data_IF_649200160093
#
_entry.id   IF_649200160093
#
_cell.length_a   1.000
_cell.length_b   1.000
_cell.length_c   1.000
_cell.angle_alpha   90.00
_cell.angle_beta   90.00
_cell.angle_gamma   90.00
#
_symmetry.space_group_name_H-M   'P 1'
#
loop_
_entity.id
_entity.type
_entity.pdbx_description
1 polymer ?
#
# COMPACT_ATOMS: atom_id res chain seq x y z
N UNK A 1 14.51 25.54 14.36
CA UNK A 1 14.33 24.67 15.27
C UNK A 1 15.79 24.67 15.74
N UNK A 2 16.18 24.58 17.24
CA UNK A 2 17.67 24.56 17.80
C UNK A 2 17.89 22.54 17.93
N UNK A 3 19.84 22.98 17.35
CA UNK A 3 20.03 21.69 17.13
C UNK A 3 20.12 21.10 18.77
N UNK A 4 20.39 19.88 18.89
CA UNK A 4 20.47 19.53 20.03
C UNK A 4 21.58 18.27 20.46
N UNK A 5 22.02 18.33 21.54
CA UNK A 5 23.35 17.41 21.59
C UNK A 5 22.65 15.81 21.58
N UNK A 6 23.63 15.19 21.29
CA UNK A 6 23.36 13.39 21.26
C UNK A 6 23.31 12.93 23.03
N UNK A 7 24.01 13.60 24.00
CA UNK A 7 23.30 13.57 25.18
C UNK A 7 21.82 13.80 25.37
N UNK A 8 21.66 14.80 25.13
CA UNK A 8 19.69 15.64 25.32
C UNK A 8 19.54 14.42 24.72
N UNK A 9 19.67 14.08 23.66
CA UNK A 9 18.80 12.93 22.85
C UNK A 9 18.92 11.67 23.61
N UNK A 10 19.72 11.18 23.81
CA UNK A 10 20.04 10.20 24.83
C UNK A 10 18.88 10.11 26.02
N UNK A 11 18.97 11.24 26.76
CA UNK A 11 18.57 11.23 28.18
C UNK A 11 16.75 11.63 28.01
N UNK A 12 16.04 11.97 26.92
CA UNK A 12 15.02 11.98 26.34
C UNK A 12 14.56 10.19 25.76
N UNK A 13 15.56 9.94 25.11
CA UNK A 13 14.89 8.13 25.15
C UNK A 13 15.11 7.58 26.17
N UNK A 14 15.95 7.32 27.30
CA UNK A 14 15.62 6.57 28.68
C UNK A 14 14.44 7.43 29.42
N UNK A 15 14.11 8.24 29.65
CA UNK A 15 12.85 8.85 29.88
C UNK A 15 11.64 8.17 29.17
N UNK A 16 11.83 7.96 27.56
CA UNK A 16 10.73 7.41 27.01
C UNK A 16 10.67 6.17 27.66
N UNK A 17 11.74 5.34 27.36
CA UNK A 17 12.07 3.92 27.75
C UNK A 17 11.22 3.51 29.31
N UNK A 18 12.12 4.59 30.07
CA UNK A 18 11.75 4.68 31.74
C UNK A 18 10.02 4.69 32.18
N UNK A 19 9.08 5.37 30.92
CA UNK A 19 7.75 5.98 31.11
C UNK A 19 7.01 4.72 30.50
N UNK A 20 7.76 4.16 29.17
CA UNK A 20 6.17 3.08 28.54
C UNK A 20 6.95 3.86 27.55
N UNK A 21 6.81 4.89 27.43
CA UNK A 21 5.89 5.60 25.78
C UNK A 21 7.49 5.46 24.56
N UNK A 22 7.09 4.56 24.29
CA UNK A 22 8.18 3.69 22.92
C UNK A 22 7.44 3.12 21.77
N UNK A 23 6.05 3.34 21.88
CA UNK A 23 5.46 3.25 20.56
C UNK A 23 5.68 4.08 19.10
N UNK A 24 6.23 5.00 19.43
CA UNK A 24 6.99 5.81 18.21
C UNK A 24 8.03 5.26 17.82
N UNK A 25 8.65 4.17 17.98
CA UNK A 25 9.97 3.30 17.76
C UNK A 25 9.34 2.13 17.20
N UNK A 26 8.10 1.70 17.68
CA UNK A 26 7.77 -0.13 17.57
C UNK A 26 7.56 0.41 15.73
N UNK A 27 8.04 -0.31 14.82
CA UNK A 27 6.93 0.08 13.54
C UNK A 27 5.74 -0.92 13.54
N UNK A 28 4.90 0.01 12.22
CA UNK A 28 4.03 -0.68 12.11
C UNK A 28 3.48 -1.67 11.06
N UNK A 29 3.45 -2.87 11.27
CA UNK A 29 3.15 -4.15 10.21
C UNK A 29 1.87 -3.62 10.02
N UNK A 30 2.88 -4.24 8.41
CA UNK A 30 1.76 -4.30 7.32
C UNK A 30 1.13 -5.06 6.91
N UNK A 31 0.91 -6.03 7.84
CA UNK A 31 -0.11 -7.48 7.55
C UNK A 31 0.58 -8.44 6.39
N UNK A 32 1.61 -8.26 5.92
CA UNK A 32 2.41 -9.12 4.87
C UNK A 32 3.73 -10.02 5.56
N UNK A 33 3.20 -11.05 6.31
CA UNK A 33 4.35 -11.76 6.56
C UNK A 33 5.53 -12.03 6.32
N UNK A 34 6.32 -12.20 4.75
CA UNK A 34 7.31 -12.21 4.83
C UNK A 34 7.99 -10.89 4.41
N UNK A 35 7.02 -9.78 4.09
CA UNK A 35 7.54 -8.28 3.56
C UNK A 35 7.79 -7.98 5.27
N UNK A 36 7.00 -7.98 5.95
CA UNK A 36 6.92 -7.17 7.42
C UNK A 36 8.37 -7.95 8.01
N UNK A 37 8.40 -9.00 7.87
CA UNK A 37 9.96 -9.18 8.02
C UNK A 37 11.05 -9.12 7.18
N UNK A 38 11.13 -8.80 6.18
CA UNK A 38 12.22 -8.64 5.70
C UNK A 38 12.73 -6.94 5.46
N UNK A 39 11.53 -6.37 5.60
CA UNK A 39 12.11 -4.36 5.93
C UNK A 39 11.91 -4.32 7.44
N UNK A 40 12.01 -5.21 8.16
CA UNK A 40 12.15 -4.94 9.75
C UNK A 40 11.31 -4.69 10.97
N UNK A 41 10.27 -5.82 10.62
CA UNK A 41 8.95 -5.95 11.69
C UNK A 41 7.49 -4.64 11.04
N UNK A 42 8.39 -3.77 9.97
CA UNK A 42 7.07 -2.97 9.36
C UNK A 42 7.57 -1.87 8.93
N UNK A 43 6.88 -0.63 9.08
CA UNK A 43 7.19 0.72 8.45
C UNK A 43 6.92 1.88 9.66
N UNK A 44 8.23 1.90 9.92
CA UNK A 44 8.95 3.69 11.07
C UNK A 44 8.11 4.50 10.80
N UNK A 45 7.46 5.13 11.79
CA UNK A 45 7.58 6.61 11.73
C UNK A 45 9.06 7.58 11.27
N UNK A 46 8.15 8.76 10.15
CA UNK A 46 9.23 9.06 9.28
C UNK A 46 9.56 8.50 7.98
N UNK A 47 9.66 6.99 8.24
CA UNK A 47 9.88 6.44 6.28
C UNK A 47 8.42 6.43 5.52
N UNK A 48 9.17 7.03 4.53
CA UNK A 48 8.75 6.59 3.41
C UNK A 48 9.15 5.07 2.18
N UNK A 49 7.54 4.40 1.87
CA UNK A 49 7.28 3.63 1.03
C UNK A 49 7.06 3.76 0.02
N UNK A 50 7.50 3.50 -1.14
CA UNK A 50 6.74 3.31 -2.43
C UNK A 50 6.69 1.97 -2.78
N UNK A 51 5.39 1.66 -3.66
CA UNK A 51 5.14 1.18 -4.23
C UNK A 51 4.79 0.76 -6.00
N UNK A 52 5.84 0.50 -6.82
CA UNK A 52 6.00 0.68 -8.06
C UNK A 52 5.48 -0.55 -8.45
N UNK A 53 5.03 -0.33 -9.74
CA UNK A 53 4.50 -1.64 -10.92
C UNK A 53 3.37 -1.12 -12.00
N UNK A 54 3.64 -1.95 -13.00
CA UNK A 54 3.09 -1.78 -14.09
C UNK A 54 1.44 -1.80 -13.72
N UNK A 55 1.16 -0.84 -14.91
CA UNK A 55 -0.84 -1.22 -14.87
C UNK A 55 -1.23 -2.95 -14.61
N UNK A 56 -2.10 -2.72 -13.50
CA UNK A 56 -3.26 -4.09 -13.65
C UNK A 56 -2.27 -5.28 -12.23
N UNK A 57 -0.94 -4.84 -11.76
CA UNK A 57 0.04 -5.36 -11.04
C UNK A 57 -0.43 -5.55 -9.73
N UNK A 58 -1.63 -4.51 -9.71
CA UNK A 58 -2.40 -4.44 -7.93
C UNK A 58 -1.98 -3.77 -7.16
N UNK A 59 -1.04 -2.43 -7.11
CA UNK A 59 -0.32 -1.44 -6.23
C UNK A 59 -1.65 -1.17 -5.23
N UNK A 60 -2.61 -0.47 -6.65
CA UNK A 60 -4.08 0.16 -5.18
C UNK A 60 -4.25 -0.90 -4.42
N UNK A 61 -4.50 -2.46 -4.85
CA UNK A 61 -4.95 -3.61 -4.08
C UNK A 61 -4.24 -3.68 -2.67
N UNK A 62 -3.15 -3.85 -3.16
CA UNK A 62 -1.86 -4.26 -1.67
C UNK A 62 -1.43 -2.89 -0.71
N UNK A 63 -1.65 -1.96 -1.24
CA UNK A 63 -1.33 -0.25 -0.57
C UNK A 63 -3.33 -0.26 0.53
N UNK A 64 -4.19 -0.63 -0.45
CA UNK A 64 -5.09 -0.79 0.32
C UNK A 64 -5.37 -1.95 1.27
N UNK A 65 -4.77 -2.99 1.11
CA UNK A 65 -4.69 -4.20 2.37
C UNK A 65 -4.00 -3.75 3.09
N UNK A 66 -3.28 -2.96 2.81
CA UNK A 66 -2.01 -2.66 3.80
C UNK A 66 -2.78 -1.77 5.04
N UNK A 67 -3.66 -0.65 4.27
CA UNK A 67 -4.20 -0.02 5.30
C UNK A 67 -5.11 -0.49 6.00
N UNK A 68 -6.13 -1.07 5.70
CA UNK A 68 -7.29 -2.31 6.42
C UNK A 68 -6.10 -2.97 6.90
N UNK A 69 -5.50 -3.71 6.86
CA UNK A 69 -4.18 -4.38 7.66
C UNK A 69 -4.19 -4.09 9.45
N UNK A 70 -3.45 -2.88 8.78
CA UNK A 70 -3.13 -1.35 9.81
C UNK A 70 -4.16 -0.95 10.90
N UNK A 71 -5.26 -0.99 10.14
CA UNK A 71 -6.01 -0.50 10.58
C UNK A 71 -6.81 -1.18 12.23
N UNK A 72 -7.08 -2.37 11.15
CA UNK A 72 -7.68 -3.60 11.83
C UNK A 72 -6.98 -3.96 12.90
N UNK A 73 -5.64 -3.95 13.04
CA UNK A 73 -4.61 -4.35 13.98
C UNK A 73 -4.28 -3.35 14.68
N UNK A 74 -5.30 -2.08 15.27
CA UNK A 74 -5.24 -1.12 16.12
C UNK A 74 -3.89 -0.30 16.63
N UNK A 75 -3.30 -0.33 15.46
CA UNK A 75 -2.03 0.00 16.07
C UNK A 75 -1.58 1.72 15.71
N UNK A 76 -2.90 1.81 14.51
CA UNK A 76 -2.32 3.09 14.35
C UNK A 76 -3.60 3.50 13.21
N UNK A 77 -4.38 4.61 13.15
CA UNK A 77 -5.55 5.19 12.05
C UNK A 77 -4.51 5.48 10.79
N UNK A 78 -5.07 5.46 9.83
CA UNK A 78 -4.34 4.78 8.85
C UNK A 78 -6.20 6.01 7.63
N UNK A 79 -5.11 7.30 6.96
CA UNK A 79 -5.25 8.18 6.54
C UNK A 79 -4.86 7.81 4.62
N UNK A 80 -6.59 7.01 3.89
CA UNK A 80 -5.90 6.67 2.61
C UNK A 80 -6.68 8.29 2.04
N UNK A 81 -5.52 8.56 0.50
CA UNK A 81 -5.65 9.65 -0.14
C UNK A 81 -5.25 8.46 -1.21
N UNK A 82 -6.97 8.92 -2.00
CA UNK A 82 -6.87 8.30 -3.40
C UNK A 82 -7.08 9.57 -4.27
N UNK A 83 -6.31 9.70 -5.39
CA UNK A 83 -6.75 10.56 -6.64
C UNK A 83 -7.33 10.03 -7.65
N UNK A 84 -7.55 8.40 -7.45
CA UNK A 84 -8.06 7.96 -8.83
C UNK A 84 -9.57 7.60 -8.86
N UNK A 85 -9.92 7.25 -7.35
CA UNK A 85 -11.05 6.62 -6.95
C UNK A 85 -11.58 7.28 -6.28
N UNK A 86 -13.31 7.11 -6.01
CA UNK A 86 -13.96 7.77 -4.79
C UNK A 86 -14.02 6.93 -3.32
N UNK A 87 -14.23 7.33 -2.29
CA UNK A 87 -14.70 6.41 -0.94
C UNK A 87 -15.20 5.44 -1.20
N UNK A 88 -16.38 5.61 -2.36
CA UNK A 88 -17.53 4.42 -2.33
C UNK A 88 -17.03 3.13 -2.69
N UNK A 89 -16.06 3.55 -4.13
CA UNK A 89 -15.37 2.41 -4.93
C UNK A 89 -14.42 1.52 -3.49
N UNK A 90 -13.52 2.20 -3.15
CA UNK A 90 -12.59 1.70 -2.11
C UNK A 90 -13.28 0.76 -0.62
N UNK A 91 -14.46 1.20 -1.21
CA UNK A 91 -15.26 0.94 0.29
C UNK A 91 -15.99 -0.82 -0.37
N UNK A 92 -16.00 -1.00 -1.92
CA UNK A 92 -16.91 -1.73 -2.29
C UNK A 92 -15.45 -2.61 -2.40
N UNK A 93 -14.38 -2.60 -2.67
CA UNK A 93 -12.71 -3.30 -2.72
C UNK A 93 -12.18 -3.88 -1.26
N UNK A 94 -12.73 -3.07 0.01
CA UNK A 94 -12.85 -3.23 1.01
C UNK A 94 -13.74 -4.44 1.72
N UNK A 95 -15.19 -4.78 1.16
CA UNK A 95 -16.08 -5.45 1.37
C UNK A 95 -15.86 -7.03 0.61
N UNK A 96 -15.34 -6.76 -0.93
CA UNK A 96 -14.71 -7.67 -1.43
C UNK A 96 -13.32 -8.66 -0.43
N UNK A 97 -12.65 -7.52 -0.53
CA UNK A 97 -11.45 -7.92 0.78
C UNK A 97 -11.91 -8.78 1.99
N UNK A 98 -12.52 -8.23 2.61
CA UNK A 98 -12.95 -8.89 3.81
C UNK A 98 -14.25 -10.02 3.73
N UNK A 99 -14.82 -10.41 2.63
CA UNK A 99 -15.48 -11.46 2.69
C UNK A 99 -14.09 -12.54 2.18
N UNK A 100 -13.20 -12.13 1.15
CA UNK A 100 -12.25 -13.16 0.64
C UNK A 100 -11.24 -13.53 1.82
N UNK A 101 -10.99 -12.65 3.01
CA UNK A 101 -9.77 -13.05 3.75
C UNK A 101 -10.87 -13.91 5.23
N UNK A 102 -12.05 -13.85 4.78
CA UNK A 102 -12.74 -14.79 6.00
C UNK A 102 -13.02 -16.17 5.13
N UNK A 103 -13.08 -16.42 3.87
CA UNK A 103 -12.79 -17.77 3.37
C UNK A 103 -11.57 -17.89 2.83
N UNK A 104 -10.36 -17.39 2.91
CA UNK A 104 -9.11 -18.05 2.79
C UNK A 104 -8.88 -19.59 3.23
N UNK A 105 -8.27 -20.59 2.69
CA UNK A 105 -7.28 -20.32 1.45
C UNK A 105 -8.63 -20.86 -0.03
N UNK A 106 -9.51 -21.45 0.69
CA UNK A 106 -10.61 -21.70 -0.20
C UNK A 106 -11.34 -20.68 -1.52
N UNK A 107 -11.90 -20.29 -0.72
CA UNK A 107 -12.72 -18.40 -0.69
C UNK A 107 -13.70 -19.01 -1.62
N UNK A 108 -14.63 -20.34 -1.19
CA UNK A 108 -15.96 -20.79 -1.13
C UNK A 108 -17.00 -19.98 -0.23
N UNK A 109 -17.86 -18.69 -1.20
CA UNK A 109 -18.59 -18.03 -0.73
C UNK A 109 -18.09 -16.77 -0.52
N UNK A 110 -16.92 -16.34 -1.02
CA UNK A 110 -16.49 -15.12 -1.18
C UNK A 110 -17.03 -14.31 -2.34
N UNK A 111 -17.49 -12.94 -1.71
CA UNK A 111 -18.21 -12.01 -2.77
C UNK A 111 -17.37 -11.15 -3.70
N UNK A 112 -17.00 -11.39 -5.17
CA UNK A 112 -16.37 -10.41 -6.18
C UNK A 112 -17.09 -9.10 -5.99
N UNK A 113 -15.96 -8.39 -6.76
CA UNK A 113 -16.21 -6.77 -6.65
C UNK A 113 -17.27 -6.24 -7.00
N UNK A 114 -17.68 -6.82 -8.59
CA UNK A 114 -18.61 -7.06 -9.24
C UNK A 114 -20.31 -7.43 -8.55
N UNK A 115 -19.76 -8.11 -7.94
CA UNK A 115 -20.98 -8.93 -7.31
C UNK A 115 -21.47 -7.68 -6.02
N UNK A 116 -20.83 -7.10 -5.49
CA UNK A 116 -20.83 -6.36 -4.30
C UNK A 116 -22.32 -5.40 -5.15
N UNK A 117 -21.45 -4.97 -5.79
CA UNK A 117 -22.98 -3.65 -6.26
C UNK A 117 -24.07 -4.44 -6.27
N UNK A 118 -24.24 -5.72 -7.14
CA UNK A 118 -25.43 -5.98 -7.19
C UNK A 118 -25.87 -6.21 -6.02
N UNK A 119 -25.58 -6.91 -4.52
CA UNK A 119 -25.98 -7.08 -3.66
C UNK A 119 -26.41 -5.63 -3.02
N UNK A 120 -25.90 -5.05 -3.19
CA UNK A 120 -26.44 -3.39 -2.78
C UNK A 120 -27.51 -3.03 -3.13
N UNK A 121 -27.67 -2.73 -4.77
CA UNK A 121 -28.93 -2.90 -5.57
C UNK A 121 -29.83 -3.72 -5.33
N UNK A 122 -29.57 -5.10 -4.96
CA UNK A 122 -30.58 -6.27 -4.40
C UNK A 122 -31.14 -5.63 -3.12
N UNK A 123 -30.67 -5.20 -2.18
CA UNK A 123 -31.17 -4.82 -0.92
C UNK A 123 -32.02 -3.50 -1.20
N UNK A 124 -31.41 -2.74 -2.07
CA UNK A 124 -32.80 -1.40 -1.81
C UNK A 124 -33.55 -2.11 -2.50
N UNK A 125 -33.68 -2.88 -3.95
CA UNK A 125 -34.65 -3.47 -4.62
C UNK A 125 -35.60 -4.35 -4.10
N UNK A 126 -34.94 -4.33 -2.97
CA UNK A 126 -36.00 -5.99 -1.92
C UNK A 126 -37.56 -5.13 -1.55
N UNK A 127 -38.27 -5.80 -2.46
CA UNK A 127 -39.85 -5.68 -1.84
C UNK A 127 -40.21 -5.82 -0.39
N UNK A 128 -41.14 -4.78 0.34
CA UNK A 128 -41.55 -4.64 1.33
C UNK A 128 -40.92 -4.57 2.66
N UNK A 129 -39.69 -4.12 2.43
CA UNK A 129 -38.50 -3.03 3.09
C UNK A 129 -38.70 -1.77 3.45
N UNK A 130 -39.45 -1.25 4.46
CA UNK A 130 -39.63 -0.34 4.81
C UNK A 130 -38.66 0.53 4.98
N UNK A 131 -37.75 0.50 5.19
CA UNK A 131 -36.39 1.28 5.59
C UNK A 131 -35.24 0.13 4.99
N UNK A 132 -34.68 0.00 3.53
CA UNK A 132 -33.56 -0.91 3.33
C UNK A 132 -32.11 -0.52 3.62
N UNK A 133 -31.48 -1.55 4.26
CA UNK A 133 -30.43 -1.06 4.91
C UNK A 133 -29.67 -2.70 4.50
N UNK A 134 -28.16 -2.03 4.23
CA UNK A 134 -26.92 -3.17 4.14
C UNK A 134 -26.60 -3.96 4.91
N UNK A 135 -27.13 -3.78 6.53
CA UNK A 135 -26.98 -4.99 7.30
C UNK A 135 -27.61 -6.18 7.26
N UNK A 136 -28.84 -5.66 6.59
CA UNK A 136 -29.97 -6.85 6.33
C UNK A 136 -29.19 -7.79 5.20
N UNK A 137 -28.77 -7.33 4.75
CA UNK A 137 -28.33 -8.56 3.65
C UNK A 137 -27.37 -9.79 4.11
N UNK A 138 -27.73 -11.07 4.11
CA UNK A 138 -26.72 -11.75 4.36
C UNK A 138 -25.48 -11.96 3.93
N UNK A 139 -25.63 -11.96 2.54
CA UNK A 139 -23.94 -12.14 2.24
C UNK A 139 -23.36 -11.06 2.56
N UNK A 140 -23.82 -9.43 2.21
CA UNK A 140 -22.80 -8.59 2.84
C UNK A 140 -22.48 -8.41 4.07
N UNK A 141 -23.29 -8.77 5.23
CA UNK A 141 -23.49 -8.79 6.68
C UNK A 141 -22.29 -9.00 7.19
N UNK A 142 -21.49 -10.18 6.98
CA UNK A 142 -20.17 -10.89 7.51
C UNK A 142 -18.68 -9.63 7.59
N UNK A 143 -19.27 -9.34 5.96
CA UNK A 143 -18.05 -7.79 5.74
C UNK A 143 -18.07 -7.04 6.28
N UNK A 144 -19.63 -6.21 6.26
CA UNK A 144 -19.52 -5.01 7.27
C UNK A 144 -19.43 -5.09 8.74
N UNK A 145 -19.90 -6.54 8.93
CA UNK A 145 -19.39 -6.09 10.56
C UNK A 145 -17.58 -6.80 10.89
N UNK A 146 -17.03 -7.17 9.83
CA UNK A 146 -15.95 -6.99 10.32
C UNK A 146 -15.43 -5.63 9.82
N UNK A 147 -15.70 -4.86 8.79
CA UNK A 147 -15.33 -3.63 8.81
C UNK A 147 -16.01 -2.86 9.89
N UNK A 148 -17.21 -2.56 10.37
CA UNK A 148 -17.71 -2.26 11.84
C UNK A 148 -16.56 -1.80 12.93
N UNK A 149 -15.48 -2.92 12.86
CA UNK A 149 -14.75 -3.29 14.33
C UNK A 149 -13.62 -2.75 14.11
N UNK A 150 -13.19 -1.93 12.80
CA UNK A 150 -11.50 -1.19 12.48
C UNK A 150 -11.88 0.05 11.68
N UNK A 151 -13.74 0.55 11.34
CA UNK A 151 -13.34 1.64 9.89
C UNK A 151 -13.32 2.61 10.58
N UNK A 152 -13.26 2.87 12.03
CA UNK A 152 -13.10 4.49 12.76
C UNK A 152 -11.59 4.63 12.66
N UNK A 153 -11.09 3.62 12.21
CA UNK A 153 -9.49 3.65 12.29
C UNK A 153 -8.52 4.00 10.88
N UNK A 154 -9.81 4.04 9.78
CA UNK A 154 -9.57 4.05 8.37
C UNK A 154 -10.04 4.78 7.98
N UNK A 155 -9.39 6.39 7.64
CA UNK A 155 -10.25 7.72 6.91
C UNK A 155 -9.65 7.17 5.27
N UNK A 156 -11.18 7.42 4.45
CA UNK A 156 -11.10 7.51 3.07
C UNK A 156 -11.20 9.02 2.45
N UNK A 157 -10.13 9.17 1.61
CA UNK A 157 -10.62 10.29 0.81
C UNK A 157 -10.05 10.73 -0.48
N UNK A 158 -10.79 11.23 -1.19
CA UNK A 158 -11.19 11.29 -2.48
C UNK A 158 -9.86 12.68 -2.71
N UNK A 159 -8.77 12.57 -2.99
CA UNK A 159 -7.52 13.27 -3.45
C UNK A 159 -8.48 14.47 -4.59
N UNK A 160 -8.12 16.00 -4.58
CA UNK A 160 -8.48 16.87 -5.34
C UNK A 160 -7.33 16.98 -6.28
N UNK A 161 -7.54 17.35 -7.36
CA UNK A 161 -6.16 17.54 -8.45
C UNK A 161 -6.11 18.75 -8.31
N UNK A 162 -6.75 19.96 -7.47
CA UNK A 162 -6.72 21.39 -7.83
C UNK A 162 -6.22 21.45 -6.53
N UNK A 163 -7.23 20.96 -5.41
CA UNK A 163 -6.89 21.38 -3.87
C UNK A 163 -6.20 20.27 -3.04
N UNK A 164 -5.90 19.39 -3.11
CA UNK A 164 -4.82 18.21 -2.42
C UNK A 164 -3.49 18.53 -2.65
N UNK A 165 -2.89 19.56 -3.19
CA UNK A 165 -1.48 19.95 -2.65
C UNK A 165 -0.81 19.13 -2.12
N UNK A 166 0.77 19.41 -1.95
CA UNK A 166 1.64 18.57 -0.94
C UNK A 166 1.30 19.54 0.66
N UNK A 167 1.14 21.08 0.33
CA UNK A 167 0.94 21.79 1.66
C UNK A 167 -0.38 21.00 2.31
N UNK A 168 -1.45 21.34 1.38
CA UNK A 168 -2.79 20.96 2.14
C UNK A 168 -2.44 19.37 2.88
N UNK A 169 -1.89 18.19 1.98
CA UNK A 169 -2.01 17.27 2.62
C UNK A 169 -0.98 17.31 3.64
N UNK A 170 -0.53 18.18 3.86
CA UNK A 170 0.67 18.42 5.47
C UNK A 170 -0.73 18.79 6.30
N UNK A 171 -1.17 19.82 6.07
CA UNK A 171 -2.55 20.26 6.61
C UNK A 171 -3.39 19.09 7.29
N UNK A 172 -3.66 18.21 6.25
CA UNK A 172 -4.87 16.90 6.53
C UNK A 172 -3.98 16.24 7.63
N UNK A 173 -2.66 15.48 7.53
CA UNK A 173 -1.77 14.85 7.79
C UNK A 173 -1.87 15.74 9.51
N UNK A 174 -1.28 16.74 9.86
CA UNK A 174 -1.58 17.25 11.45
C UNK A 174 -2.67 17.48 11.89
N UNK A 175 -4.01 17.66 10.69
CA UNK A 175 -5.35 17.26 11.70
C UNK A 175 -5.64 16.41 12.14
N UNK A 176 -5.63 15.07 11.18
CA UNK A 176 -5.48 13.90 11.46
C UNK A 176 -4.84 12.96 12.89
N UNK A 177 -3.30 13.73 12.78
CA UNK A 177 -2.65 13.40 14.27
C UNK A 177 -3.02 13.82 14.94
N UNK A 178 -3.61 15.23 14.80
CA UNK A 178 -4.45 15.88 16.18
C UNK A 178 -5.50 15.01 16.81
N UNK A 179 -6.26 14.87 15.78
CA UNK A 179 -7.65 14.27 16.04
C UNK A 179 -7.26 12.64 16.53
N UNK A 180 -6.21 11.80 16.29
CA UNK A 180 -6.23 10.28 16.85
C UNK A 180 -5.24 10.09 18.13
N UNK A 181 -5.30 11.37 18.74
CA UNK A 181 -4.84 10.87 20.06
C UNK A 181 -3.70 10.79 20.70
N UNK A 182 -3.32 9.57 20.73
CA UNK A 182 -2.30 9.32 21.89
C UNK A 182 -2.26 7.84 20.25
N UNK A 183 -3.41 7.65 19.71
CA UNK A 183 -2.65 6.65 18.40
C UNK A 183 -1.96 6.75 17.78
N UNK A 184 -1.09 6.49 17.22
CA UNK A 184 -0.20 6.42 15.94
C UNK A 184 -0.83 6.54 14.17
N UNK A 185 -0.66 7.73 13.07
CA UNK A 185 -1.20 7.13 12.24
C UNK A 185 -0.31 7.42 11.05
N UNK A 186 -0.54 6.48 9.93
CA UNK A 186 -0.40 5.97 9.04
C UNK A 186 -0.92 6.63 7.72
N UNK A 187 -0.04 7.19 6.76
CA UNK A 187 -0.94 8.22 5.30
C UNK A 187 -0.39 7.11 4.30
N UNK A 188 -1.56 6.92 3.21
CA UNK A 188 -1.35 6.09 2.07
C UNK A 188 -2.08 7.43 1.05
N UNK A 189 -0.91 7.38 -0.34
CA UNK A 189 -1.36 8.11 -1.30
C UNK A 189 -1.30 7.90 -2.29
N UNK A 190 -2.44 7.41 -3.13
CA UNK A 190 -2.89 6.76 -4.34
C UNK A 190 -3.35 7.69 -5.29
N UNK A 191 -2.16 7.91 -6.36
CA UNK A 191 -0.80 7.59 -6.58
C UNK A 191 -0.07 9.02 -6.50
N UNK A 192 1.52 9.01 -6.61
CA UNK A 192 2.10 10.38 -6.57
C UNK A 192 2.19 11.17 -7.71
N UNK A 193 2.03 10.41 -8.75
CA UNK A 193 2.12 11.52 -9.91
C UNK A 193 0.79 12.40 -10.33
N UNK A 194 -0.26 12.18 -9.50
CA UNK A 194 -1.99 12.94 -9.41
C UNK A 194 -1.65 14.03 -8.24
N UNK A 195 -0.38 13.84 -7.63
CA UNK A 195 -0.68 15.26 -6.55
C UNK A 195 -0.83 16.58 -7.17
N UNK A 196 -1.47 17.70 -7.05
CA UNK A 196 -0.95 18.78 -7.81
C UNK A 196 -0.12 19.64 -7.63
N UNK A 197 0.80 20.19 -7.61
CA UNK A 197 1.86 21.05 -7.99
C UNK A 197 1.23 22.67 -8.14
N UNK A 198 1.28 23.36 -7.36
CA UNK A 198 0.96 24.70 -7.54
C UNK A 198 2.15 26.28 -7.22
N UNK A 199 2.53 26.38 -8.40
CA UNK A 199 2.48 26.68 -9.70
C UNK A 199 2.98 25.09 -9.98
N UNK A 200 2.27 25.06 -11.36
CA UNK A 200 3.02 23.87 -12.34
C UNK A 200 4.01 23.64 -12.52
N UNK A 201 4.67 22.63 -12.39
CA UNK A 201 6.17 22.67 -12.79
C UNK A 201 6.19 22.40 -13.95
N UNK A 202 7.30 23.17 -14.84
CA UNK A 202 7.58 22.60 -16.18
C UNK A 202 7.85 21.44 -16.55
N UNK A 203 8.11 20.24 -15.94
CA UNK A 203 8.09 18.99 -16.89
C UNK A 203 7.86 18.05 -15.38
N UNK A 204 7.83 16.63 -15.81
CA UNK A 204 7.07 15.70 -15.33
C UNK A 204 8.37 15.03 -14.10
N UNK A 205 9.34 15.85 -14.00
CA UNK A 205 10.91 15.09 -13.61
C UNK A 205 10.35 15.86 -11.94
N UNK A 206 10.85 17.29 -12.45
CA UNK A 206 10.51 18.33 -11.53
C UNK A 206 8.98 18.32 -10.43
N UNK A 207 7.97 17.93 -11.22
CA UNK A 207 6.97 17.79 -10.40
C UNK A 207 6.99 16.89 -9.32
N UNK A 208 7.62 15.51 -9.83
CA UNK A 208 7.95 13.96 -9.38
C UNK A 208 8.44 14.11 -8.19
N UNK A 209 9.85 15.24 -8.57
CA UNK A 209 10.95 15.52 -7.36
C UNK A 209 10.53 15.99 -6.26
N UNK A 210 9.13 17.63 -6.71
CA UNK A 210 9.11 18.11 -5.95
C UNK A 210 7.76 17.29 -4.91
N UNK A 211 7.12 16.68 -5.09
CA UNK A 211 6.08 16.13 -4.41
C UNK A 211 6.78 14.48 -3.44
N UNK A 212 7.94 13.85 -3.96
CA UNK A 212 8.06 12.84 -3.44
C UNK A 212 9.03 13.45 -2.35
N UNK A 213 9.79 14.87 -2.49
CA UNK A 213 10.35 15.23 -0.90
C UNK A 213 9.50 15.82 0.00
N UNK A 214 8.44 16.52 -0.75
CA UNK A 214 7.25 17.09 -0.12
C UNK A 214 6.71 15.36 1.14
N UNK A 215 6.49 14.42 0.27
CA UNK A 215 5.97 13.38 1.14
C UNK A 215 6.71 13.29 2.05
N UNK A 216 8.50 13.12 1.71
CA UNK A 216 9.41 12.41 2.58
C UNK A 216 9.44 13.63 3.68
N UNK A 217 9.17 14.87 3.46
CA UNK A 217 9.26 16.11 4.73
C UNK A 217 8.01 15.79 5.41
N UNK A 218 6.75 15.34 4.86
CA UNK A 218 5.85 15.22 5.77
C UNK A 218 5.96 14.48 6.85
N UNK A 219 6.38 12.97 6.28
CA UNK A 219 6.77 11.89 6.82
C UNK A 219 7.78 11.78 8.26
N UNK A 220 8.75 12.51 8.12
CA UNK A 220 9.69 12.91 8.85
C UNK A 220 9.15 14.39 9.80
N UNK A 221 8.80 15.38 9.45
CA UNK A 221 8.09 16.96 10.30
C UNK A 221 6.79 16.28 11.58
N UNK A 222 5.89 15.49 10.54
CA UNK A 222 4.72 14.93 11.88
C UNK A 222 4.85 13.64 12.19
N UNK A 223 6.39 12.91 12.01
CA UNK A 223 6.40 11.84 12.93
C UNK A 223 5.61 10.16 11.84
N UNK A 224 5.05 10.28 10.67
CA UNK A 224 4.37 9.32 10.01
C UNK A 224 5.12 8.19 9.92
N UNK A 225 4.45 6.82 9.70
CA UNK A 225 5.02 6.15 8.34
C UNK A 225 4.44 6.51 7.03
N UNK A 226 4.40 6.64 5.82
CA UNK A 226 4.01 7.31 4.41
C UNK A 226 4.19 5.79 3.88
N UNK A 227 3.07 5.54 2.77
CA UNK A 227 3.03 4.64 1.96
C UNK A 227 2.50 5.63 0.43
N UNK A 228 3.55 5.51 -0.63
CA UNK A 228 2.72 6.13 -1.54
C UNK A 228 2.89 5.12 -3.37
N UNK A 229 2.08 4.84 -3.92
CA UNK A 229 2.10 4.40 -5.12
C UNK A 229 3.04 5.06 -6.18
N UNK A 230 3.51 4.70 -7.02
CA UNK A 230 4.37 5.33 -8.30
C UNK A 230 3.83 4.67 -9.96
N UNK A 231 3.85 5.23 -10.56
CA UNK A 231 3.38 4.30 -11.64
C UNK A 231 4.88 4.23 -12.12
N UNK A 232 4.90 2.91 -13.65
CA UNK A 232 6.44 2.95 -14.19
C UNK A 232 6.39 3.61 -15.51
N UNK A 233 7.31 3.96 -15.54
CA UNK A 233 7.35 4.68 -17.49
C UNK A 233 7.82 4.31 -18.40
N UNK A 234 7.54 4.97 -19.26
CA UNK A 234 7.20 4.13 -21.00
C UNK A 234 8.13 2.83 -21.31
N UNK A 235 9.48 3.41 -20.88
CA UNK A 235 10.71 2.21 -20.75
C UNK A 235 10.13 1.26 -19.86
N UNK A 236 10.09 1.39 -18.52
CA UNK A 236 9.86 0.13 -17.31
C UNK A 236 8.39 -0.50 -17.93
N UNK A 237 7.13 0.04 -18.35
CA UNK A 237 6.22 -1.00 -19.37
C UNK A 237 6.30 -1.55 -20.83
N UNK A 238 7.51 -1.57 -20.80
CA UNK A 238 8.35 -2.33 -22.14
C UNK A 238 9.23 -3.25 -21.53
N UNK A 239 9.55 -3.10 -20.70
CA UNK A 239 11.00 -3.87 -19.90
C UNK A 239 10.36 -5.49 -19.49
N UNK A 240 11.15 -6.66 -19.71
CA UNK A 240 10.56 -8.01 -19.36
C UNK A 240 10.87 -7.91 -17.75
N UNK A 241 11.04 -7.03 -17.11
CA UNK A 241 11.13 -7.08 -15.66
C UNK A 241 10.88 -5.68 -15.17
N UNK A 242 10.15 -5.26 -14.27
CA UNK A 242 10.34 -3.88 -13.65
C UNK A 242 10.90 -3.37 -13.08
N UNK A 243 11.52 -2.68 -12.55
CA UNK A 243 12.63 -2.58 -11.25
C UNK A 243 12.43 -0.91 -11.00
N UNK A 244 13.22 -0.80 -10.21
CA UNK A 244 13.32 0.58 -9.35
C UNK A 244 13.44 2.27 -10.25
N UNK A 245 14.62 2.04 -11.13
CA UNK A 245 14.98 3.08 -12.17
C UNK A 245 13.81 3.22 -13.03
N UNK A 246 12.87 1.97 -13.85
CA UNK A 246 11.61 2.39 -14.08
C UNK A 246 10.17 3.10 -13.71
N UNK A 247 10.75 3.61 -12.44
CA UNK A 247 9.33 4.39 -12.13
C UNK A 247 9.36 5.85 -12.56
N UNK A 248 7.96 6.18 -12.89
CA UNK A 248 8.07 7.17 -13.60
C UNK A 248 8.61 8.52 -12.92
N UNK A 249 9.23 9.30 -13.67
CA UNK A 249 9.56 10.73 -12.90
C UNK A 249 10.90 11.16 -12.32
N UNK A 250 11.32 10.26 -11.85
CA UNK A 250 12.81 11.21 -10.99
C UNK A 250 13.97 10.05 -10.13
N UNK A 251 15.31 10.43 -10.22
CA UNK A 251 15.86 9.70 -9.78
C UNK A 251 15.72 9.83 -8.06
N UNK A 252 14.94 11.16 -7.66
CA UNK A 252 14.45 11.97 -6.38
C UNK A 252 13.88 10.60 -5.87
N UNK A 253 13.04 9.73 -6.63
CA UNK A 253 12.40 8.50 -5.96
C UNK A 253 13.63 7.52 -5.17
N UNK A 254 14.38 7.29 -5.86
CA UNK A 254 15.31 6.30 -5.57
C UNK A 254 16.25 7.21 -4.16
N UNK A 255 16.23 8.39 -4.17
CA UNK A 255 17.26 8.94 -2.90
C UNK A 255 16.21 8.88 -1.67
N UNK A 256 14.76 9.89 -2.38
CA UNK A 256 14.42 10.17 -0.91
C UNK A 256 13.27 8.61 -0.30
N UNK A 257 12.82 8.00 -1.17
CA UNK A 257 11.90 6.54 -0.45
C UNK A 257 13.44 6.05 0.27
N UNK A 258 12.29 5.63 1.79
CA UNK A 258 13.14 4.55 2.06
C UNK A 258 13.25 3.07 1.67
N UNK A 259 12.09 2.75 1.74
CA UNK A 259 11.86 1.13 1.41
C UNK A 259 11.01 1.68 -0.38
N UNK A 260 11.57 0.41 -1.50
CA UNK A 260 11.43 0.29 -2.43
C UNK A 260 10.65 -0.69 -3.13
N UNK A 261 9.12 -1.09 -2.99
CA UNK A 261 8.92 -2.43 -3.08
C UNK A 261 8.29 -2.08 -5.34
N UNK A 262 8.43 -3.31 -5.91
CA UNK A 262 8.56 -3.13 -7.24
C UNK A 262 7.75 -4.43 -7.47
N UNK A 263 6.53 -4.47 -8.35
CA UNK A 263 5.28 -5.68 -8.34
C UNK A 263 5.45 -5.99 -9.38
N UNK A 264 6.05 -7.13 -10.06
CA UNK A 264 5.63 -8.04 -11.48
C UNK A 264 4.82 -9.17 -11.46
N UNK A 265 4.03 -8.98 -12.44
CA UNK A 265 3.39 -10.64 -12.14
C UNK A 265 4.37 -11.83 -12.49
N UNK A 266 4.74 -12.66 -11.57
CA UNK A 266 5.48 -13.52 -11.80
C UNK A 266 5.68 -14.26 -13.07
N UNK A 267 4.35 -14.51 -14.00
CA UNK A 267 4.51 -15.22 -15.33
C UNK A 267 5.02 -14.48 -16.19
N UNK A 268 5.33 -13.42 -16.37
CA UNK A 268 6.15 -12.50 -17.48
C UNK A 268 7.39 -12.09 -17.20
N UNK A 269 7.99 -12.75 -15.60
CA UNK A 269 9.19 -12.45 -15.56
C UNK A 269 10.04 -14.07 -14.78
N UNK A 270 9.25 -14.99 -14.71
CA UNK A 270 9.88 -15.95 -14.65
C UNK A 270 10.71 -16.64 -16.21
N UNK A 271 12.01 -17.19 -15.52
CA UNK A 271 12.72 -17.30 -16.91
C UNK A 271 12.11 -18.86 -17.92
N UNK A 272 12.43 -18.67 -18.79
CA UNK A 272 11.53 -19.39 -19.34
C UNK A 272 11.95 -21.35 -19.56
N UNK A 273 13.00 -21.22 -19.17
CA UNK A 273 13.61 -22.56 -18.72
C UNK A 273 12.36 -23.13 -17.35
N UNK A 274 12.07 -22.55 -16.94
CA UNK A 274 10.92 -22.83 -15.58
C UNK A 274 9.42 -23.17 -16.50
N UNK A 275 9.27 -22.58 -17.27
CA UNK A 275 7.53 -22.52 -18.38
C UNK A 275 7.75 -24.08 -19.20
N UNK A 276 8.81 -23.91 -19.94
CA UNK A 276 9.20 -25.00 -20.85
C UNK A 276 8.77 -26.54 -20.36
N UNK A 277 9.85 -27.05 -19.00
CA UNK A 277 9.49 -27.94 -18.56
C UNK A 277 8.14 -28.54 -17.33
N UNK A 278 7.49 -27.34 -17.70
CA UNK A 278 6.34 -27.46 -16.94
C UNK A 278 5.08 -26.25 -17.34
N UNK A 279 4.37 -26.95 -17.93
CA UNK A 279 3.22 -26.20 -18.57
C UNK A 279 2.38 -26.01 -17.80
N UNK A 280 1.53 -26.72 -16.47
CA UNK A 280 0.68 -26.21 -15.61
C UNK A 280 1.29 -25.96 -14.56
N UNK A 281 2.44 -25.82 -14.29
CA UNK A 281 3.33 -24.98 -13.35
C UNK A 281 3.31 -23.28 -13.92
N UNK A 282 3.45 -23.61 -15.08
CA UNK A 282 3.79 -22.25 -15.85
C UNK A 282 2.27 -21.71 -15.95
N UNK A 283 0.90 -22.11 -15.99
CA UNK A 283 -0.32 -21.58 -15.81
C UNK A 283 -0.69 -20.89 -14.47
N UNK A 284 -0.18 -22.28 -12.76
CA UNK A 284 -0.03 -21.24 -11.80
C UNK A 284 0.21 -19.88 -12.05
N UNK A 285 1.63 -19.96 -12.36
CA UNK A 285 2.69 -18.41 -12.08
C UNK A 285 1.50 -17.03 -12.46
N UNK A 286 0.47 -17.89 -12.96
CA UNK A 286 -0.51 -16.41 -13.53
C UNK A 286 -1.42 -16.10 -12.50
N UNK A 287 -1.33 -16.32 -11.31
CA UNK A 287 -1.75 -16.43 -10.14
C UNK A 287 -0.98 -15.44 -9.08
N UNK A 288 0.15 -15.37 -9.52
CA UNK A 288 1.05 -14.77 -8.32
C UNK A 288 1.91 -13.52 -8.89
N UNK A 289 1.66 -12.61 -8.17
CA UNK A 289 2.90 -11.42 -8.38
C UNK A 289 4.07 -11.56 -7.39
N UNK A 290 5.62 -10.89 -8.18
CA UNK A 290 6.32 -10.70 -7.29
C UNK A 290 6.57 -9.40 -6.97
N UNK A 291 6.96 -9.44 -6.03
CA UNK A 291 7.23 -7.97 -5.18
C UNK A 291 8.59 -7.99 -4.46
N UNK A 292 9.21 -7.42 -5.44
CA UNK A 292 11.20 -7.29 -5.24
C UNK A 292 10.95 -6.22 -4.09
N UNK A 293 12.01 -6.31 -2.88
CA UNK A 293 12.13 -5.45 -2.45
C UNK A 293 13.46 -4.69 -2.78
N UNK A 294 13.50 -3.63 -3.15
CA UNK A 294 14.39 -3.02 -4.39
C UNK A 294 15.38 -1.99 -3.65
N UNK A 295 14.95 -1.76 -2.59
CA UNK A 295 15.25 -0.61 -1.50
C UNK A 295 14.73 -0.71 0.00
N UNK A 296 15.78 -1.46 0.86
CA UNK A 296 15.43 -0.77 2.40
C UNK A 296 16.43 -0.11 3.06
N UNK A 297 16.39 0.77 3.48
CA UNK A 297 16.86 1.47 4.39
C UNK A 297 17.52 0.86 5.73
N UNK A 298 16.81 0.09 6.17
CA UNK A 298 16.59 -0.64 7.14
C UNK A 298 17.01 -1.86 7.82
N UNK A 299 17.30 -2.40 6.33
CA UNK A 299 17.04 -3.82 6.57
C UNK A 299 18.12 -4.65 5.10
N UNK A 300 17.92 -5.66 4.79
CA UNK A 300 17.98 -6.39 3.70
C UNK A 300 17.13 -5.76 2.00
N UNK A 301 17.75 -5.67 1.25
CA UNK A 301 17.14 -5.67 -0.28
C UNK A 301 17.55 -6.32 -0.85
N UNK A 302 17.11 -6.20 -2.31
CA UNK A 302 17.24 -7.21 -3.29
C UNK A 302 16.39 -8.62 -2.94
N UNK A 303 15.23 -8.40 -2.50
CA UNK A 303 14.70 -10.03 -2.15
C UNK A 303 13.41 -9.90 -2.51
N UNK A 304 13.34 -11.14 -3.37
CA UNK A 304 12.21 -11.11 -4.08
C UNK A 304 11.14 -11.90 -3.06
N UNK A 305 10.39 -11.56 -2.81
CA UNK A 305 9.08 -12.38 -2.09
C UNK A 305 7.40 -12.38 -3.26
N UNK A 306 6.62 -13.68 -3.08
CA UNK A 306 5.70 -13.60 -4.03
C UNK A 306 4.44 -14.05 -3.09
N UNK A 307 3.90 -13.20 -3.86
CA UNK A 307 2.07 -13.43 -3.56
C UNK A 307 1.15 -14.02 -3.82
N UNK A 308 -0.05 -14.66 -3.71
CA UNK A 308 -1.17 -15.04 -4.64
C UNK A 308 -1.67 -14.12 -4.43
N UNK A 309 -2.23 -13.79 -6.28
CA UNK A 309 -3.42 -13.03 -6.28
C UNK A 309 -4.46 -12.88 -6.46
N UNK A 310 -5.65 -12.38 -6.31
CA UNK A 310 -7.22 -12.80 -6.36
C UNK A 310 -7.45 -11.48 -6.32
N UNK A 311 -7.35 -10.71 -7.43
CA UNK A 311 -7.88 -9.29 -8.21
C UNK A 311 -9.58 -9.08 -7.90
N UNK A 312 -10.12 -10.31 -8.53
CA UNK A 312 -11.67 -10.47 -8.46
C UNK A 312 -12.23 -10.41 -7.01
N UNK A 313 -11.51 -10.25 -5.59
CA UNK A 313 -11.21 -10.20 -4.41
C UNK A 313 -11.09 -8.50 -3.75
N UNK A 314 -10.22 -8.26 -4.67
CA UNK A 314 -9.42 -7.19 -3.98
C UNK A 314 -8.52 -7.65 -3.43
N UNK A 315 -7.69 -8.97 -3.25
CA UNK A 315 -6.95 -9.64 -1.91
C UNK A 315 -5.75 -10.07 -2.71
N UNK A 316 -4.59 -10.34 -1.59
CA UNK A 316 -3.59 -10.82 -1.92
C UNK A 316 -3.72 -11.80 -0.75
N UNK A 317 -3.00 -12.89 -0.54
CA UNK A 317 -2.69 -13.90 0.41
C UNK A 317 -1.72 -13.14 1.00
N UNK A 318 -1.57 -12.73 2.59
CA UNK A 318 -1.14 -12.33 2.83
C UNK A 318 -0.05 -12.84 3.63
N UNK A 319 0.19 -14.25 3.31
CA UNK A 319 0.90 -15.63 3.58
C UNK A 319 1.76 -15.60 2.43
N UNK A 320 2.69 -15.01 2.23
CA UNK A 320 3.71 -15.05 0.74
C UNK A 320 5.04 -16.30 1.37
N UNK A 321 5.58 -16.14 0.19
CA UNK A 321 6.77 -16.78 0.09
C UNK A 321 7.79 -16.40 -0.45
N UNK A 322 9.78 -16.40 -0.08
CA UNK A 322 10.57 -16.02 -1.19
C UNK A 322 10.00 -16.71 -1.95
N UNK A 323 10.82 -15.86 -3.98
CA UNK A 323 10.36 -16.75 -5.18
C UNK A 323 11.49 -17.90 -4.81
N UNK A 324 11.34 -18.52 -5.69
CA UNK A 324 12.15 -19.79 -5.51
C UNK A 324 12.75 -20.03 -7.05
N UNK A 325 11.80 -19.88 -8.39
CA UNK A 325 12.29 -19.74 -9.44
C UNK A 325 13.55 -19.08 -10.01
N UNK A 326 14.28 -18.93 -10.51
CA UNK A 326 15.02 -18.34 -11.26
C UNK A 326 14.51 -17.39 -12.26
N UNK A 327 14.24 -15.83 -11.73
CA UNK A 327 13.72 -14.84 -12.47
C UNK A 327 14.52 -14.05 -13.76
N UNK A 328 13.97 -13.70 -14.90
CA UNK A 328 14.57 -12.85 -15.43
C UNK A 328 15.51 -11.63 -14.75
N UNK A 329 16.68 -11.49 -15.39
CA UNK A 329 17.57 -10.32 -15.41
C UNK A 329 17.97 -9.71 -16.56
N UNK A 330 17.50 -8.60 -16.09
CA UNK A 330 18.21 -7.91 -17.24
C UNK A 330 20.05 -7.33 -17.77
N UNK A 331 20.56 -7.53 -16.31
CA UNK A 331 22.07 -7.30 -16.13
C UNK A 331 22.92 -8.03 -17.22
N UNK A 332 22.09 -9.23 -17.70
CA UNK A 332 23.22 -9.71 -18.57
C UNK A 332 23.48 -9.65 -19.68
N UNK A 333 24.96 -9.00 -19.96
CA UNK A 333 24.98 -8.82 -21.07
C UNK A 333 24.95 -7.73 -22.34
N UNK A 334 24.79 -6.26 -21.99
CA UNK A 334 25.09 -5.70 -23.22
C UNK A 334 26.87 -5.35 -23.35
N UNK A 335 27.71 -6.79 -23.44
CA UNK A 335 28.64 -6.23 -24.26
C UNK A 335 29.04 -6.16 -25.73
#
# INVERSE_FOLDING_TARGET
MAPRSALDVLVDLNDKVGTGNVAEYQPVPLGFTPLDKTIGTGLRAGELLLIGGAQGTGKTTMALQMARNVASGGQANVLYICFEHDEQYLLNRLIALESALAHLPHKTGAIKIQDVRKEILGTWMAEGATAPNLANNPRLRPSLDRIARYGQNLFLLRGSQTASTIANVRKLVQQHRALSGDRRLMVVVDYLQKVPQIPEPENETEKVTAIVNGLKDIALAEDVPMISIVAADKEGLKASRLRNYHLRGSSAINYEADIILILNEKYHIVAKVNIEFNPYQAQRFRDWVVVSVEKNRGGQDNVDLEFEKHFEFSCFDPNGRTVQEKLIEERLYND
#
